data_IF_100054250917
#
_entry.id   IF_100054250917
#
_cell.length_a   1.000
_cell.length_b   1.000
_cell.length_c   1.000
_cell.angle_alpha   90.00
_cell.angle_beta   90.00
_cell.angle_gamma   90.00
#
_symmetry.space_group_name_H-M   'P 1'
#
loop_
_entity.id
_entity.type
_entity.pdbx_description
1 polymer ?
#
# COMPACT_ATOMS: atom_id res chain seq x y z
N UNK A 1 1.63 22.56 -24.43
CA UNK A 1 -0.32 23.44 -24.25
C UNK A 1 -0.01 24.44 -23.41
N UNK A 2 -0.17 25.73 -23.92
CA UNK A 2 -0.58 26.70 -23.04
C UNK A 2 -2.02 27.65 -23.59
N UNK A 3 -2.68 28.26 -22.82
CA UNK A 3 -4.22 28.40 -22.61
C UNK A 3 -3.77 30.37 -23.08
N UNK A 4 -4.43 30.87 -23.73
CA UNK A 4 -4.11 32.23 -24.43
C UNK A 4 -4.58 33.00 -23.26
N UNK A 5 -3.89 34.29 -23.19
CA UNK A 5 -4.08 35.29 -22.48
C UNK A 5 -4.20 34.56 -20.90
N UNK A 6 -4.31 33.53 -20.42
CA UNK A 6 -4.67 32.84 -19.06
C UNK A 6 -3.18 32.54 -18.92
N UNK A 7 -2.44 31.43 -19.21
CA UNK A 7 -1.37 30.50 -19.15
C UNK A 7 0.06 31.85 -18.94
N UNK A 8 0.71 31.64 -17.85
CA UNK A 8 2.12 32.38 -18.15
C UNK A 8 3.08 31.32 -17.27
N UNK A 9 4.10 31.74 -18.25
CA UNK A 9 5.12 30.73 -17.65
C UNK A 9 6.69 31.79 -17.79
N UNK A 10 7.67 32.09 -15.82
CA UNK A 10 8.44 32.11 -16.07
C UNK A 10 9.52 31.97 -15.06
N UNK A 11 11.07 32.08 -15.23
CA UNK A 11 11.41 32.10 -14.24
C UNK A 11 11.28 33.10 -12.87
N UNK A 12 11.36 33.96 -13.17
CA UNK A 12 10.89 35.11 -12.35
C UNK A 12 9.55 35.92 -12.96
N UNK A 13 8.78 35.86 -11.91
CA UNK A 13 7.81 36.72 -12.22
C UNK A 13 7.86 38.21 -11.92
N UNK A 14 6.51 39.06 -12.47
CA UNK A 14 6.78 40.75 -12.79
C UNK A 14 7.15 41.03 -11.74
N UNK A 15 7.10 40.82 -10.61
CA UNK A 15 7.50 41.57 -9.23
C UNK A 15 8.97 41.38 -9.30
N UNK A 16 9.88 39.96 -9.20
CA UNK A 16 11.32 40.37 -9.36
C UNK A 16 11.80 40.49 -10.37
N UNK A 17 11.35 40.92 -11.85
CA UNK A 17 11.74 41.37 -12.82
C UNK A 17 11.93 42.97 -12.10
N UNK A 18 10.91 43.63 -11.68
CA UNK A 18 11.01 44.89 -11.30
C UNK A 18 11.69 45.30 -10.39
N UNK A 19 12.11 44.30 -9.35
CA UNK A 19 13.20 44.62 -8.12
C UNK A 19 14.35 44.48 -8.75
N UNK A 20 14.91 43.62 -9.55
CA UNK A 20 16.33 43.45 -10.31
C UNK A 20 16.57 44.30 -10.90
N UNK A 21 15.54 44.72 -11.72
CA UNK A 21 16.08 45.51 -13.43
C UNK A 21 15.60 46.87 -13.36
N UNK A 22 14.31 47.34 -12.56
CA UNK A 22 13.25 48.46 -12.52
C UNK A 22 12.33 48.21 -13.58
N UNK A 23 12.63 47.50 -14.32
CA UNK A 23 11.23 47.15 -15.42
C UNK A 23 10.05 46.80 -15.22
N UNK A 24 8.75 47.67 -15.51
CA UNK A 24 7.40 47.09 -15.33
C UNK A 24 6.95 46.46 -16.44
N UNK A 25 6.22 44.83 -16.81
CA UNK A 25 6.09 44.31 -17.55
C UNK A 25 4.52 43.33 -16.81
N UNK A 26 3.82 43.09 -17.73
CA UNK A 26 2.95 42.25 -17.28
C UNK A 26 3.06 41.05 -17.37
N UNK A 27 2.30 40.01 -16.20
CA UNK A 27 2.75 38.67 -17.05
C UNK A 27 2.25 38.01 -18.27
N UNK A 28 1.46 39.01 -19.04
CA UNK A 28 1.11 38.24 -20.25
C UNK A 28 2.15 38.83 -21.40
N UNK A 29 2.72 40.12 -21.28
CA UNK A 29 4.13 39.98 -21.68
C UNK A 29 5.44 39.55 -21.71
N UNK A 30 5.24 39.23 -20.23
CA UNK A 30 7.02 38.51 -20.19
C UNK A 30 6.35 36.98 -20.03
N UNK A 31 5.56 36.49 -20.28
CA UNK A 31 5.74 35.09 -19.98
C UNK A 31 4.35 34.50 -20.43
N UNK A 32 3.69 35.02 -21.02
CA UNK A 32 2.01 34.59 -22.23
C UNK A 32 2.01 33.75 -23.37
N UNK A 33 0.79 32.91 -23.19
CA UNK A 33 0.84 32.30 -24.35
C UNK A 33 1.61 32.67 -25.88
N UNK A 34 1.41 33.75 -26.17
CA UNK A 34 2.16 34.20 -27.78
C UNK A 34 3.53 33.91 -27.09
N UNK A 35 4.29 34.77 -25.97
CA UNK A 35 5.84 34.95 -25.97
C UNK A 35 5.76 33.38 -26.33
N UNK A 36 5.83 32.32 -25.50
CA UNK A 36 6.05 31.09 -25.54
C UNK A 36 5.89 30.04 -26.76
N UNK A 37 4.49 30.62 -27.22
CA UNK A 37 4.02 29.71 -28.47
C UNK A 37 4.62 30.41 -30.01
N UNK A 38 4.85 31.58 -29.57
CA UNK A 38 5.37 32.58 -30.81
C UNK A 38 6.99 32.78 -31.11
N UNK A 39 7.63 33.07 -29.76
CA UNK A 39 8.63 33.64 -29.76
C UNK A 39 9.71 32.73 -29.03
N UNK A 40 9.41 32.56 -27.65
CA UNK A 40 10.77 31.50 -27.20
C UNK A 40 10.54 30.24 -27.62
N UNK A 41 9.63 29.72 -28.50
CA UNK A 41 9.40 27.85 -28.08
C UNK A 41 9.23 27.58 -27.06
N UNK A 42 8.96 27.79 -25.28
CA UNK A 42 8.73 26.94 -24.58
C UNK A 42 7.42 25.96 -24.25
N UNK A 43 6.39 26.42 -25.30
CA UNK A 43 5.69 25.91 -25.36
C UNK A 43 5.01 25.19 -26.82
N UNK A 44 4.30 24.25 -27.13
CA UNK A 44 4.14 23.88 -28.57
C UNK A 44 3.09 23.73 -29.07
N UNK A 45 2.26 24.32 -28.33
CA UNK A 45 0.82 24.34 -28.50
C UNK A 45 -0.12 25.68 -27.78
N UNK A 46 -0.42 26.40 -28.46
CA UNK A 46 -1.57 27.52 -28.02
C UNK A 46 -3.20 27.07 -28.28
N UNK A 47 -3.33 27.45 -27.05
CA UNK A 47 -5.44 26.74 -26.95
C UNK A 47 -5.85 27.82 -26.41
N UNK A 48 -7.43 28.00 -26.93
CA UNK A 48 -7.99 29.38 -27.02
C UNK A 48 -8.34 29.20 -25.32
N UNK A 49 -8.93 28.13 -24.59
CA UNK A 49 -9.31 28.24 -23.20
C UNK A 49 -9.19 26.88 -23.02
N UNK A 50 -9.60 26.39 -21.61
CA UNK A 50 -9.36 24.94 -20.79
C UNK A 50 -9.97 23.84 -21.41
N UNK A 51 -10.84 24.18 -22.47
CA UNK A 51 -11.24 22.91 -23.02
C UNK A 51 -10.62 22.40 -24.52
N UNK A 52 -10.49 23.48 -25.27
CA UNK A 52 -9.35 23.42 -26.38
C UNK A 52 -7.67 22.99 -26.01
N UNK A 53 -7.74 23.22 -24.41
CA UNK A 53 -6.03 22.82 -24.11
C UNK A 53 -6.13 21.04 -23.99
N UNK A 54 -7.39 20.95 -23.19
CA UNK A 54 -7.52 19.02 -22.97
C UNK A 54 -8.03 18.51 -24.54
N UNK A 55 -8.39 18.83 -25.14
CA UNK A 55 -8.40 18.39 -26.97
C UNK A 55 -7.10 18.22 -27.36
N UNK A 56 -6.37 19.61 -27.17
CA UNK A 56 -4.75 19.32 -27.80
C UNK A 56 -4.16 18.14 -27.30
N UNK A 57 -4.28 18.00 -25.51
CA UNK A 57 -3.68 17.15 -25.11
C UNK A 57 -3.83 15.88 -24.77
N UNK A 58 -5.27 15.65 -25.75
CA UNK A 58 -5.84 14.32 -25.93
C UNK A 58 -5.23 13.74 -27.48
N UNK A 59 -5.19 15.12 -28.36
CA UNK A 59 -4.26 14.47 -29.41
C UNK A 59 -2.86 13.63 -29.57
N UNK A 60 -2.00 14.31 -28.12
CA UNK A 60 -0.95 14.17 -27.89
C UNK A 60 -0.78 13.21 -27.71
N UNK A 61 -1.70 12.36 -26.84
CA UNK A 61 -2.16 11.27 -26.21
C UNK A 61 -2.20 10.05 -27.08
N UNK A 62 -2.95 10.61 -28.64
CA UNK A 62 -3.50 9.37 -29.37
C UNK A 62 -2.01 9.24 -30.60
N UNK A 63 -1.15 10.23 -30.52
CA UNK A 63 0.09 10.03 -31.67
C UNK A 63 1.29 9.20 -30.74
N UNK A 64 1.15 9.24 -29.45
CA UNK A 64 2.01 8.10 -28.63
C UNK A 64 2.93 6.88 -29.18
N UNK A 65 2.46 6.10 -30.56
CA UNK A 65 2.56 5.17 -30.90
C UNK A 65 2.63 3.91 -30.04
N UNK A 66 1.61 4.05 -28.92
CA UNK A 66 1.85 3.00 -27.69
C UNK A 66 1.13 2.01 -27.43
N UNK A 67 2.48 0.86 -27.11
CA UNK A 67 1.56 -0.17 -27.34
C UNK A 67 2.02 -0.92 -25.62
N UNK A 68 1.24 -1.77 -25.11
CA UNK A 68 1.06 -2.38 -23.99
C UNK A 68 1.82 -3.60 -24.36
N UNK A 69 2.79 -3.57 -23.36
CA UNK A 69 3.27 -5.25 -23.52
C UNK A 69 3.08 -6.69 -22.59
N UNK A 70 1.72 -5.96 -22.27
CA UNK A 70 0.87 -7.59 -21.53
C UNK A 70 2.19 -9.14 -21.60
N UNK A 71 2.90 -9.08 -20.54
CA UNK A 71 3.66 -10.35 -20.55
C UNK A 71 2.88 -11.40 -20.43
N UNK A 72 1.48 -11.60 -19.23
CA UNK A 72 0.32 -12.37 -18.97
C UNK A 72 -0.34 -13.33 -19.74
N UNK A 73 -0.44 -14.44 -19.34
CA UNK A 73 -1.89 -15.24 -19.73
C UNK A 73 -3.02 -15.04 -19.19
N UNK A 74 -3.36 -14.44 -19.49
CA UNK A 74 -5.19 -13.81 -18.98
C UNK A 74 -6.25 -14.77 -19.34
N UNK A 75 -7.17 -14.78 -18.66
CA UNK A 75 -8.80 -15.82 -19.20
C UNK A 75 -9.42 -14.61 -19.15
N UNK A 76 -10.31 -15.37 -19.60
CA UNK A 76 -12.02 -14.20 -19.50
C UNK A 76 -12.45 -13.96 -18.23
N UNK A 77 -12.85 -12.73 -18.39
CA UNK A 77 -13.06 -12.56 -17.03
C UNK A 77 -14.37 -13.50 -16.28
N UNK A 78 -14.56 -13.34 -14.84
CA UNK A 78 -15.73 -14.09 -14.17
C UNK A 78 -15.76 -13.40 -13.02
N UNK A 79 -17.17 -12.88 -12.63
CA UNK A 79 -17.73 -12.65 -11.50
C UNK A 79 -17.19 -13.35 -10.10
N UNK A 80 -17.07 -12.66 -9.25
CA UNK A 80 -17.00 -13.55 -7.73
C UNK A 80 -18.94 -14.31 -7.41
N UNK A 81 -18.67 -15.13 -6.95
CA UNK A 81 -19.79 -16.11 -6.70
C UNK A 81 -20.61 -15.10 -5.60
N UNK A 82 -19.83 -14.54 -4.74
CA UNK A 82 -20.74 -13.66 -3.58
C UNK A 82 -20.96 -12.03 -4.54
N UNK A 83 -21.54 -11.23 -3.59
CA UNK A 83 -21.61 -10.27 -3.47
C UNK A 83 -20.27 -9.58 -2.98
N UNK A 84 -20.14 -8.12 -4.01
CA UNK A 84 -18.44 -7.84 -3.04
C UNK A 84 -19.24 -6.63 -1.77
N UNK A 85 -20.34 -6.09 -1.98
CA UNK A 85 -20.76 -5.76 -0.48
C UNK A 85 -21.01 -6.40 0.34
N UNK A 86 -21.13 -7.74 0.88
CA UNK A 86 -21.32 -8.48 1.91
C UNK A 86 -19.40 -8.32 2.00
N UNK A 87 -18.69 -8.17 1.84
CA UNK A 87 -17.49 -7.50 2.77
C UNK A 87 -17.45 -6.55 3.96
N UNK A 88 -18.27 -5.64 3.75
CA UNK A 88 -19.02 -4.78 4.78
C UNK A 88 -19.31 -5.68 6.22
N UNK A 89 -19.95 -7.00 5.98
CA UNK A 89 -20.12 -7.61 7.27
C UNK A 89 -19.59 -8.56 7.86
N UNK A 90 -18.08 -9.10 6.80
CA UNK A 90 -16.81 -9.82 6.73
C UNK A 90 -16.39 -9.80 8.42
N UNK A 91 -15.96 -8.43 8.16
CA UNK A 91 -15.17 -8.07 9.05
C UNK A 91 -15.25 -7.90 10.62
N UNK A 92 -15.26 -8.60 11.92
CA UNK A 92 -15.83 -8.11 12.94
C UNK A 92 -15.58 -6.88 13.45
N UNK A 93 -16.76 -6.22 13.85
CA UNK A 93 -16.23 -4.50 14.66
C UNK A 93 -15.91 -4.91 15.79
N UNK A 94 -15.41 -5.79 16.66
CA UNK A 94 -13.85 -5.98 17.28
C UNK A 94 -13.51 -6.62 17.20
N UNK A 95 -12.13 -5.82 16.81
CA UNK A 95 -10.48 -6.40 15.94
C UNK A 95 -10.14 -7.38 16.20
N UNK A 96 -10.35 -7.66 17.82
CA UNK A 96 -9.69 -9.15 18.51
C UNK A 96 -10.22 -10.36 18.15
N UNK A 97 -11.66 -10.16 17.63
CA UNK A 97 -12.32 -11.37 17.05
C UNK A 97 -11.11 -11.70 15.68
N UNK A 98 -11.28 -13.35 15.59
CA UNK A 98 -10.40 -13.59 14.50
C UNK A 98 -11.53 -13.95 13.51
N UNK A 99 -11.39 -13.62 12.05
CA UNK A 99 -11.87 -14.13 11.38
C UNK A 99 -11.35 -15.09 10.16
N UNK A 100 -11.95 -15.62 8.92
CA UNK A 100 -11.34 -16.76 8.00
C UNK A 100 -10.90 -15.43 7.08
N UNK A 101 -10.21 -15.14 6.82
CA UNK A 101 -9.32 -14.09 5.64
C UNK A 101 -9.68 -14.46 4.28
N UNK A 102 -10.08 -15.91 3.92
CA UNK A 102 -10.83 -16.70 3.15
C UNK A 102 -12.55 -15.77 2.44
N UNK A 103 -13.32 -15.50 3.33
CA UNK A 103 -14.39 -15.13 3.24
C UNK A 103 -14.26 -13.71 2.57
N UNK A 104 -12.60 -12.90 2.51
CA UNK A 104 -12.46 -11.62 1.43
C UNK A 104 -12.14 -12.20 0.65
N UNK A 105 -11.20 -13.18 0.28
CA UNK A 105 -10.55 -13.69 -0.96
C UNK A 105 -12.10 -14.17 -2.08
N UNK A 106 -12.81 -14.86 -1.81
CA UNK A 106 -13.80 -15.66 -2.28
C UNK A 106 -14.77 -14.31 -2.98
N UNK A 107 -14.85 -13.42 -2.41
CA UNK A 107 -15.72 -12.41 -2.68
C UNK A 107 -14.58 -11.60 -3.57
N UNK A 108 -13.68 -11.58 -3.90
CA UNK A 108 -12.30 -10.67 -4.29
C UNK A 108 -12.19 -11.49 -5.68
N UNK A 109 -12.01 -12.41 -5.67
CA UNK A 109 -11.40 -13.24 -7.05
C UNK A 109 -12.55 -13.95 -7.56
N UNK A 110 -11.83 -14.22 -8.85
CA UNK A 110 -12.54 -14.64 -10.03
C UNK A 110 -13.32 -16.05 -9.86
N UNK A 111 -15.03 -16.01 -10.22
CA UNK A 111 -15.32 -17.92 -10.00
C UNK A 111 -15.23 -17.66 -8.11
N UNK A 112 -14.61 -16.87 -7.17
CA UNK A 112 -15.04 -17.55 -5.94
C UNK A 112 -13.19 -18.20 -6.10
N UNK A 113 -12.60 -18.75 -6.91
CA UNK A 113 -12.29 -20.04 -7.34
C UNK A 113 -10.44 -19.63 -6.79
N UNK A 114 -10.19 -20.49 -5.75
CA UNK A 114 -8.68 -19.79 -4.81
C UNK A 114 -8.07 -21.19 -4.75
N UNK A 115 -6.85 -21.34 -5.75
CA UNK A 115 -5.94 -22.45 -5.04
C UNK A 115 -4.66 -22.02 -4.47
N UNK A 116 -5.39 -22.59 -3.02
CA UNK A 116 -4.87 -22.52 -1.64
C UNK A 116 -3.15 -23.26 -1.54
N UNK A 117 -2.28 -22.68 -1.72
CA UNK A 117 -0.57 -22.97 -1.21
C UNK A 117 -0.85 -23.41 -0.23
N UNK A 118 0.12 -24.29 0.22
CA UNK A 118 0.51 -25.17 1.71
C UNK A 118 -0.48 -24.87 2.74
N UNK A 119 -2.43 -24.88 2.04
CA UNK A 119 -3.31 -25.17 2.87
C UNK A 119 -3.28 -25.55 4.13
N UNK A 120 -2.41 -26.66 4.73
CA UNK A 120 -2.34 -26.79 5.99
C UNK A 120 -0.85 -27.11 6.77
N UNK A 121 -0.30 -25.78 6.45
CA UNK A 121 1.09 -25.27 6.86
C UNK A 121 0.72 -23.72 6.83
N UNK A 122 1.28 -23.71 8.09
CA UNK A 122 1.57 -22.03 8.48
C UNK A 122 0.13 -21.74 7.98
N UNK A 123 -1.01 -21.76 8.83
CA UNK A 123 -2.52 -21.41 8.56
C UNK A 123 -2.65 -20.45 8.98
N UNK A 124 -2.14 -19.27 9.59
CA UNK A 124 -1.97 -17.89 9.21
C UNK A 124 -1.59 -16.80 8.63
N UNK A 125 -1.36 -17.62 8.04
CA UNK A 125 -0.83 -16.55 6.22
C UNK A 125 -1.87 -17.56 5.35
N UNK A 126 -2.39 -17.40 4.92
CA UNK A 126 -2.98 -17.97 3.68
C UNK A 126 -1.96 -17.33 2.25
N UNK A 127 -1.74 -18.02 1.35
CA UNK A 127 -1.42 -18.18 0.22
C UNK A 127 -2.06 -18.82 -1.03
N UNK A 128 -1.75 -18.28 -2.35
CA UNK A 128 -2.72 -19.38 -2.98
C UNK A 128 -2.92 -18.27 -4.60
N UNK A 129 -3.09 -18.84 -5.89
CA UNK A 129 -3.53 -18.74 -6.98
C UNK A 129 -4.91 -18.52 -7.26
N UNK A 130 -5.06 -17.01 -7.72
CA UNK A 130 -6.50 -16.92 -8.22
C UNK A 130 -6.22 -16.13 -9.62
N UNK A 131 -7.40 -15.34 -10.17
CA UNK A 131 -7.80 -14.11 -11.13
C UNK A 131 -7.86 -13.18 -10.36
N UNK A 132 -8.18 -11.83 -11.10
CA UNK A 132 -8.75 -10.69 -10.93
C UNK A 132 -9.03 -9.90 -11.95
N UNK A 133 -9.90 -10.16 -12.97
CA UNK A 133 -10.66 -9.64 -13.93
C UNK A 133 -9.80 -10.38 -14.88
N UNK A 134 -9.50 -11.82 -14.85
CA UNK A 134 -9.10 -12.16 -15.99
C UNK A 134 -7.35 -12.66 -15.43
N UNK A 135 -7.27 -11.51 -14.99
CA UNK A 135 -5.63 -11.70 -15.00
C UNK A 135 -5.03 -12.08 -13.17
N UNK A 136 -4.25 -13.24 -13.70
CA UNK A 136 -3.22 -13.64 -12.59
C UNK A 136 -3.26 -13.15 -11.75
N UNK A 137 -3.37 -13.66 -10.53
CA UNK A 137 -1.88 -13.26 -9.18
C UNK A 137 -2.45 -14.44 -7.84
N UNK A 138 -1.34 -13.82 -7.60
CA UNK A 138 -0.39 -14.42 -6.03
C UNK A 138 -0.81 -13.83 -4.80
N UNK A 139 -1.82 -14.27 -4.52
CA UNK A 139 -2.79 -13.66 -2.93
C UNK A 139 -1.92 -14.31 -1.68
N UNK A 140 -1.43 -13.23 -0.27
CA UNK A 140 -0.82 -13.28 0.32
C UNK A 140 -1.78 -12.84 0.97
N UNK A 141 -2.12 -13.48 2.48
CA UNK A 141 -3.07 -13.07 3.27
C UNK A 141 -2.90 -13.13 4.68
N UNK A 142 -3.04 -12.24 5.39
CA UNK A 142 -3.01 -12.70 7.02
C UNK A 142 -4.20 -13.22 7.37
N UNK A 143 -4.23 -14.13 8.14
CA UNK A 143 -5.27 -15.11 9.08
C UNK A 143 -5.13 -15.43 10.33
N UNK A 144 -4.22 -14.42 11.09
CA UNK A 144 -3.71 -14.45 12.28
C UNK A 144 -2.01 -13.92 12.60
N UNK A 145 -1.63 -14.06 13.99
CA UNK A 145 -0.12 -13.67 14.13
C UNK A 145 0.86 -14.46 13.02
N UNK A 146 2.02 -14.07 12.63
CA UNK A 146 3.22 -15.16 11.86
C UNK A 146 4.05 -15.36 12.95
N UNK A 147 4.09 -16.95 12.35
CA UNK A 147 4.82 -17.92 12.63
C UNK A 147 6.16 -18.07 12.32
N UNK A 148 7.16 -18.57 12.42
CA UNK A 148 8.50 -19.34 11.34
C UNK A 148 7.80 -19.97 10.44
N UNK A 149 6.99 -21.21 10.44
CA UNK A 149 6.25 -21.53 9.17
C UNK A 149 5.49 -20.37 8.36
N UNK A 150 4.63 -19.73 8.68
CA UNK A 150 3.86 -19.01 8.18
C UNK A 150 5.00 -17.88 7.35
N UNK A 151 6.24 -17.57 7.92
CA UNK A 151 7.04 -16.81 7.33
C UNK A 151 8.13 -17.73 5.85
N UNK A 152 8.02 -18.69 5.95
CA UNK A 152 8.57 -19.82 5.01
C UNK A 152 7.86 -20.28 3.92
N UNK A 153 6.59 -20.09 4.78
CA UNK A 153 5.35 -20.33 3.86
C UNK A 153 5.50 -19.54 2.80
N UNK A 154 5.57 -17.92 3.18
CA UNK A 154 5.05 -16.87 2.63
C UNK A 154 6.59 -16.44 1.63
N UNK A 155 7.91 -16.61 1.97
CA UNK A 155 9.21 -16.95 1.03
C UNK A 155 8.82 -17.30 -0.30
N UNK A 156 8.46 -18.80 0.21
CA UNK A 156 8.74 -19.84 -0.68
C UNK A 156 7.38 -19.53 -2.19
N UNK A 157 6.60 -19.29 -1.10
CA UNK A 157 4.92 -18.76 -2.24
C UNK A 157 5.35 -17.63 -2.99
N UNK A 158 6.27 -16.61 -2.44
CA UNK A 158 6.74 -14.98 -3.72
C UNK A 158 7.58 -16.05 -4.73
N UNK A 159 8.51 -16.71 -4.20
CA UNK A 159 9.25 -17.25 -4.90
C UNK A 159 8.87 -18.35 -6.24
N UNK A 160 7.34 -18.45 -5.99
CA UNK A 160 6.47 -19.27 -7.21
C UNK A 160 5.96 -18.35 -7.96
N UNK A 161 5.50 -17.45 -7.56
CA UNK A 161 5.10 -15.71 -7.92
C UNK A 161 6.36 -15.17 -8.92
N UNK A 162 7.50 -15.52 -8.48
CA UNK A 162 8.69 -14.38 -9.15
C UNK A 162 8.89 -15.09 -10.23
N UNK A 163 8.95 -16.63 -10.28
CA UNK A 163 9.19 -17.69 -11.70
C UNK A 163 8.65 -17.28 -11.94
N UNK A 164 7.30 -17.61 -11.77
CA UNK A 164 6.26 -17.41 -13.05
C UNK A 164 5.69 -16.22 -13.38
N UNK A 165 6.24 -14.92 -12.80
CA UNK A 165 5.77 -13.59 -13.07
C UNK A 165 4.41 -12.99 -12.95
N UNK A 166 3.89 -13.90 -12.06
CA UNK A 166 2.36 -13.56 -11.22
C UNK A 166 2.24 -12.07 -10.64
N UNK A 167 1.74 -11.44 -10.82
CA UNK A 167 1.84 -10.17 -9.40
C UNK A 167 1.07 -10.49 -8.61
N UNK A 168 1.73 -10.24 -7.09
CA UNK A 168 1.60 -9.91 -6.03
C UNK A 168 0.25 -9.43 -5.32
N UNK A 169 -0.85 -9.93 -4.25
CA UNK A 169 -1.66 -9.17 -3.97
C UNK A 169 -1.25 -9.51 -2.51
N UNK A 170 -1.04 -8.46 -1.29
CA UNK A 170 -1.06 -8.56 0.15
C UNK A 170 -2.37 -7.93 0.35
N UNK A 171 -2.91 -8.90 1.74
CA UNK A 171 -3.90 -8.41 2.37
C UNK A 171 -3.54 -8.03 3.47
N UNK A 172 -3.00 -7.07 4.27
CA UNK A 172 -2.70 -6.92 5.67
C UNK A 172 -3.73 -6.97 6.41
N UNK A 173 -3.83 -7.82 7.35
CA UNK A 173 -4.74 -8.32 8.74
C UNK A 173 -3.70 -8.57 9.87
N UNK A 174 -2.54 -7.86 10.06
CA UNK A 174 -1.30 -8.57 10.72
C UNK A 174 -0.85 -7.29 12.47
N UNK A 175 -1.07 -8.73 13.02
CA UNK A 175 -1.11 -7.93 14.64
C UNK A 175 0.60 -8.36 15.19
N UNK A 176 1.90 -8.75 14.16
CA UNK A 176 3.09 -8.62 14.54
C UNK A 176 3.77 -10.22 13.96
N UNK A 177 4.38 -11.02 14.70
CA UNK A 177 4.84 -12.03 14.86
C UNK A 177 4.83 -12.59 16.38
N UNK A 178 4.88 -13.71 16.63
CA UNK A 178 4.95 -14.51 17.62
C UNK A 178 6.14 -13.70 18.85
N UNK A 179 5.87 -13.87 19.89
CA UNK A 179 6.84 -13.28 20.86
C UNK A 179 6.99 -14.69 21.89
N UNK A 180 8.07 -14.79 22.31
CA UNK A 180 8.88 -15.89 23.54
C UNK A 180 10.17 -16.26 23.33
N UNK A 181 10.60 -17.10 24.27
CA UNK A 181 12.02 -17.65 24.23
C UNK A 181 11.71 -19.01 23.26
N UNK A 182 10.95 -19.46 23.23
CA UNK A 182 11.01 -20.56 22.21
C UNK A 182 11.31 -20.40 20.79
N UNK A 183 10.36 -19.98 20.25
CA UNK A 183 10.00 -19.26 18.93
C UNK A 183 11.65 -18.09 18.92
N UNK A 184 11.87 -17.40 19.19
CA UNK A 184 13.06 -16.79 19.00
C UNK A 184 14.10 -17.86 19.03
N UNK A 185 14.66 -19.01 19.95
CA UNK A 185 15.47 -19.89 19.41
C UNK A 185 15.61 -20.71 18.69
N UNK A 186 14.29 -21.27 18.17
CA UNK A 186 13.88 -22.20 16.98
C UNK A 186 14.62 -20.74 15.54
N UNK A 187 13.99 -19.42 15.66
CA UNK A 187 14.84 -18.77 14.79
C UNK A 187 13.51 -17.77 14.02
N UNK A 188 12.66 -17.79 14.71
CA UNK A 188 11.50 -16.92 13.91
C UNK A 188 12.25 -15.57 13.29
N UNK A 189 13.06 -14.99 13.55
CA UNK A 189 13.81 -13.65 12.55
C UNK A 189 14.46 -13.99 11.75
N UNK A 190 14.88 -15.45 11.66
CA UNK A 190 15.54 -15.27 10.49
C UNK A 190 14.27 -15.99 9.80
N UNK A 191 13.72 -16.47 9.85
CA UNK A 191 12.42 -16.83 9.03
C UNK A 191 11.49 -15.59 8.53
N UNK A 192 11.19 -14.72 9.42
CA UNK A 192 10.86 -13.54 9.21
C UNK A 192 11.34 -12.98 7.94
N UNK A 193 12.98 -12.59 8.81
CA UNK A 193 13.90 -12.31 7.49
C UNK A 193 13.75 -13.18 6.48
N UNK A 194 13.19 -14.17 5.80
CA UNK A 194 13.31 -14.92 4.55
C UNK A 194 12.10 -14.31 3.94
N UNK A 195 11.10 -13.91 4.34
CA UNK A 195 10.08 -13.44 3.77
C UNK A 195 10.42 -12.13 3.36
N UNK A 196 10.68 -11.15 3.94
CA UNK A 196 10.94 -9.77 3.82
C UNK A 196 12.25 -10.04 3.17
N UNK A 197 13.29 -10.32 3.09
CA UNK A 197 14.03 -10.46 1.32
C UNK A 197 13.36 -10.85 0.10
N UNK A 198 12.26 -12.18 0.05
CA UNK A 198 11.83 -12.60 -0.66
C UNK A 198 10.57 -10.90 -1.36
N UNK A 199 10.13 -10.01 -0.35
CA UNK A 199 9.21 -9.40 -0.68
C UNK A 199 9.86 -7.92 -1.46
N UNK A 200 11.07 -7.94 -0.66
CA UNK A 200 12.09 -6.58 -1.00
C UNK A 200 12.51 -6.71 -2.35
N UNK A 201 13.11 -8.06 -2.84
CA UNK A 201 13.81 -8.66 -3.94
C UNK A 201 12.32 -8.79 -5.10
N UNK A 202 11.31 -8.86 -4.64
CA UNK A 202 10.51 -9.57 -5.81
C UNK A 202 9.89 -8.44 -6.67
N UNK A 203 10.06 -8.45 -8.17
CA UNK A 203 10.30 -7.36 -9.23
C UNK A 203 8.76 -7.69 -9.70
N UNK A 204 8.19 -9.08 -10.16
CA UNK A 204 6.84 -8.87 -10.27
C UNK A 204 6.08 -7.83 -9.72
N UNK A 205 5.01 -7.05 -10.06
CA UNK A 205 3.89 -5.80 -9.59
C UNK A 205 3.43 -6.76 -8.31
N UNK A 206 3.50 -5.58 -6.99
CA UNK A 206 3.01 -5.75 -5.37
C UNK A 206 1.74 -5.07 -5.53
N UNK A 207 0.89 -5.31 -4.80
CA UNK A 207 0.13 -4.21 -4.50
C UNK A 207 -0.71 -4.65 -2.55
N UNK A 208 -1.02 -3.29 -2.23
CA UNK A 208 -1.29 -3.95 -1.02
C UNK A 208 -2.44 -3.75 -0.50
N UNK A 209 -3.11 -3.84 0.07
CA UNK A 209 -5.08 -3.73 0.96
C UNK A 209 -4.67 -3.72 2.51
N UNK A 210 -4.66 -2.67 2.99
CA UNK A 210 -4.45 -2.94 4.43
C UNK A 210 -6.05 -3.15 4.79
N UNK A 211 -6.53 -4.14 5.08
CA UNK A 211 -7.78 -5.05 5.81
C UNK A 211 -8.38 -4.57 6.97
N UNK A 212 -7.04 -4.71 7.70
CA UNK A 212 -7.44 -4.74 9.66
C UNK A 212 -6.19 -3.66 9.86
N UNK A 213 -5.16 -4.55 10.46
CA UNK A 213 -3.99 -4.13 11.24
C UNK A 213 -3.17 -4.14 10.42
N UNK A 214 -2.36 -3.31 10.32
CA UNK A 214 -0.94 -3.39 10.14
C UNK A 214 0.20 -2.85 10.94
N UNK A 215 1.03 -3.47 11.77
CA UNK A 215 1.76 -3.34 13.15
C UNK A 215 3.01 -4.08 13.01
N UNK A 216 3.93 -3.02 13.43
CA UNK A 216 5.51 -3.30 13.20
C UNK A 216 5.98 -4.08 12.42
N UNK A 217 7.02 -5.14 12.89
CA UNK A 217 7.99 -6.20 11.61
C UNK A 217 6.83 -7.03 10.79
N UNK A 218 5.06 -7.00 11.10
CA UNK A 218 4.38 -7.73 10.40
C UNK A 218 4.15 -6.73 9.06
N UNK A 219 4.00 -5.57 8.92
CA UNK A 219 4.41 -4.22 8.00
C UNK A 219 4.89 -4.89 6.98
N UNK A 220 5.98 -5.03 7.34
CA UNK A 220 7.41 -5.31 6.59
C UNK A 220 6.78 -6.69 5.70
N UNK A 221 7.06 -7.77 6.23
CA UNK A 221 6.95 -8.81 5.89
C UNK A 221 5.31 -9.04 5.06
N UNK A 222 4.75 -8.21 5.16
CA UNK A 222 3.39 -7.92 4.07
C UNK A 222 3.46 -7.09 2.78
N UNK A 223 4.82 -6.48 2.59
CA UNK A 223 4.92 -5.46 1.55
C UNK A 223 4.04 -4.20 2.04
N UNK A 224 4.60 -3.41 3.11
CA UNK A 224 3.93 -1.98 3.59
C UNK A 224 4.75 -1.28 2.28
N UNK A 225 4.70 -0.08 2.85
CA UNK A 225 4.96 1.26 1.90
C UNK A 225 6.37 1.11 1.78
N UNK A 226 7.17 0.62 2.86
CA UNK A 226 8.74 1.02 2.38
C UNK A 226 9.43 -0.01 1.54
N UNK A 227 8.35 -1.00 0.86
CA UNK A 227 8.45 -2.43 -0.31
C UNK A 227 8.57 -1.94 -1.87
N UNK A 228 7.88 -1.18 -1.72
CA UNK A 228 7.26 -0.04 -3.08
C UNK A 228 6.75 -1.14 -3.80
N UNK A 229 5.39 -1.47 -3.49
CA UNK A 229 4.00 -1.92 -4.24
C UNK A 229 3.86 -0.59 -4.93
N UNK A 230 3.14 -1.00 -6.40
CA UNK A 230 2.60 -0.41 -6.91
C UNK A 230 1.81 0.97 -6.73
N UNK A 231 0.92 0.16 -5.81
CA UNK A 231 -0.23 0.91 -4.93
C UNK A 231 -0.62 0.50 -3.58
N UNK A 232 -0.41 0.44 -2.63
CA UNK A 232 -1.34 0.54 -1.34
C UNK A 232 -2.35 1.39 -0.95
N UNK A 233 -2.99 0.90 -0.70
CA UNK A 233 -4.47 1.02 -0.01
C UNK A 233 -4.77 0.60 0.87
N UNK A 234 -6.24 1.88 1.92
CA UNK A 234 -6.25 1.35 3.55
C UNK A 234 -7.52 1.24 3.30
N UNK A 235 -8.47 0.08 4.10
CA UNK A 235 -9.66 -0.22 4.54
C UNK A 235 -10.15 1.32 5.39
N UNK A 236 -11.42 1.47 5.50
CA UNK A 236 -11.56 2.51 6.28
C UNK A 236 -11.67 1.97 8.18
N UNK A 237 -11.25 0.63 7.95
CA UNK A 237 -11.63 0.05 9.23
C UNK A 237 -9.66 -0.07 9.76
N UNK A 238 -8.96 -0.13 9.32
CA UNK A 238 -7.45 -0.12 9.00
C UNK A 238 -7.38 0.44 10.43
N UNK A 239 -6.16 0.01 10.97
CA UNK A 239 -5.16 0.85 11.73
C UNK A 239 -3.60 0.47 11.16
N UNK A 240 -2.70 1.52 11.26
CA UNK A 240 -1.73 1.22 10.93
C UNK A 240 -0.75 2.03 12.33
N UNK A 241 0.33 1.51 12.82
CA UNK A 241 1.44 1.97 13.59
C UNK A 241 2.64 1.01 13.94
N UNK A 242 3.65 1.79 14.92
CA UNK A 242 4.91 0.53 15.18
C UNK A 242 3.88 -0.60 15.91
N UNK A 243 3.39 -0.54 16.77
CA UNK A 243 2.54 -1.05 17.45
C UNK A 243 1.04 -1.19 18.06
N UNK A 244 0.35 -2.23 18.52
CA UNK A 244 -0.95 -1.75 18.67
C UNK A 244 -0.87 -0.45 19.78
N UNK A 245 -2.09 0.28 19.81
CA UNK A 245 -2.21 0.50 21.03
C UNK A 245 -1.72 0.01 22.62
N UNK A 246 -3.01 -1.15 22.72
CA UNK A 246 -3.04 -1.78 23.80
C UNK A 246 -1.29 -2.02 24.56
N UNK A 247 -0.53 -2.51 23.21
CA UNK A 247 0.35 -2.93 23.67
C UNK A 247 1.17 -2.05 23.86
N UNK A 248 1.70 -0.90 23.29
CA UNK A 248 2.31 0.25 23.67
C UNK A 248 2.46 0.63 25.21
N UNK A 249 0.81 1.31 25.55
CA UNK A 249 0.65 1.56 26.62
C UNK A 249 0.36 0.50 27.68
N UNK A 250 0.74 -0.21 27.52
CA UNK A 250 1.06 -1.38 28.31
C UNK A 250 2.52 -2.01 28.45
N UNK A 251 3.11 -2.04 27.21
CA UNK A 251 5.00 -1.83 27.79
C UNK A 251 4.96 -0.33 28.00
N UNK A 252 5.27 0.71 28.02
CA UNK A 252 5.55 1.39 28.67
C UNK A 252 4.84 1.78 30.11
N UNK A 253 3.79 1.45 30.84
CA UNK A 253 3.66 1.46 31.58
C UNK A 253 4.45 -0.04 32.39
N UNK A 254 4.36 -0.64 32.05
CA UNK A 254 5.56 -2.04 32.68
C UNK A 254 6.69 -1.37 33.29
N UNK A 255 7.54 -1.20 32.12
CA UNK A 255 8.75 -0.07 32.24
C UNK A 255 8.81 1.09 33.23
N UNK A 256 7.85 1.72 33.20
CA UNK A 256 7.81 3.16 34.38
C UNK A 256 7.53 2.42 35.53
N UNK A 257 6.79 1.02 35.95
CA UNK A 257 6.11 0.53 36.89
C UNK A 257 7.49 0.07 37.74
N UNK A 258 8.16 -1.26 37.09
CA UNK A 258 9.68 -1.53 37.38
C UNK A 258 10.47 -0.52 38.17
N UNK A 259 10.83 0.97 37.47
CA UNK A 259 11.46 1.79 37.49
C UNK A 259 11.25 2.63 38.91
N UNK A 260 9.84 2.49 39.29
CA UNK A 260 9.24 3.34 40.89
C UNK A 260 9.69 2.20 41.39
N UNK A 261 9.14 1.11 40.95
CA UNK A 261 9.70 0.07 42.51
C UNK A 261 10.86 -0.28 42.58
N UNK A 262 11.45 -0.18 41.94
CA UNK A 262 13.23 0.05 41.56
C UNK A 262 13.85 0.77 42.85
N UNK A 263 13.00 2.06 42.75
CA UNK A 263 13.59 3.11 43.95
C UNK A 263 12.52 3.24 45.14
N UNK A 264 11.74 2.30 45.51
CA UNK A 264 10.75 1.80 46.60
C UNK A 264 9.61 2.13 46.36
N UNK A 265 9.34 3.06 45.71
CA UNK A 265 7.99 3.61 45.45
C UNK A 265 6.65 2.67 45.04
N UNK A 266 6.07 3.33 44.79
CA UNK A 266 4.38 2.36 44.44
C UNK A 266 3.88 3.16 43.66
N UNK A 267 3.14 2.51 42.65
CA UNK A 267 2.10 3.01 41.67
C UNK A 267 0.83 2.68 41.88
N UNK A 268 -0.23 3.23 41.75
CA UNK A 268 -1.44 3.06 41.57
C UNK A 268 -2.19 2.74 40.47
N UNK A 269 -2.97 1.45 40.38
CA UNK A 269 -3.67 1.39 39.38
C UNK A 269 -4.32 2.69 38.68
N UNK A 270 -4.95 3.36 39.46
CA UNK A 270 -5.03 4.57 38.63
C UNK A 270 -4.49 5.73 38.19
N UNK A 271 -3.38 6.00 38.38
CA UNK A 271 -2.00 6.33 37.75
C UNK A 271 -1.87 5.48 36.91
N UNK A 272 -1.63 4.64 37.18
CA UNK A 272 -1.25 3.55 35.68
C UNK A 272 -2.38 3.89 34.32
N UNK A 273 -3.57 3.70 34.76
CA UNK A 273 -4.74 4.19 33.78
C UNK A 273 -4.76 5.53 33.15
N UNK A 274 -4.21 6.27 34.11
CA UNK A 274 -3.99 7.63 33.67
C UNK A 274 -2.92 7.95 33.03
N UNK A 275 -1.83 7.15 32.96
CA UNK A 275 -1.08 7.37 32.23
C UNK A 275 -0.97 6.83 30.68
N UNK A 276 -1.52 5.47 30.62
CA UNK A 276 -1.61 4.42 29.92
C UNK A 276 -2.98 5.26 28.39
N UNK A 277 -3.78 6.02 29.02
CA UNK A 277 -5.11 7.00 28.37
C UNK A 277 -4.75 7.78 27.32
N UNK A 278 -3.54 8.82 27.39
CA UNK A 278 -2.42 9.53 26.51
C UNK A 278 -1.84 9.03 25.35
N UNK A 279 -1.74 7.42 25.94
CA UNK A 279 -1.03 6.90 24.89
C UNK A 279 -2.06 6.16 23.64
N UNK A 280 -2.77 5.56 24.17
CA UNK A 280 -3.79 4.85 23.69
C UNK A 280 -4.40 5.52 22.74
N UNK A 281 -4.37 7.06 23.03
CA UNK A 281 -5.45 8.30 22.49
C UNK A 281 -4.50 8.51 21.23
N UNK A 282 -2.84 8.88 21.60
CA UNK A 282 -2.17 9.24 20.46
C UNK A 282 -2.29 7.80 19.27
N UNK A 283 -1.92 6.51 19.92
CA UNK A 283 -2.18 5.90 18.72
C UNK A 283 -3.33 5.35 18.02
N UNK A 284 -4.40 5.58 18.56
CA UNK A 284 -5.93 5.56 17.94
C UNK A 284 -5.93 6.79 16.54
N UNK A 285 -5.10 8.01 17.20
CA UNK A 285 -5.41 9.13 16.68
C UNK A 285 -4.68 8.79 14.87
N UNK A 286 -3.08 8.56 15.77
CA UNK A 286 -1.84 8.72 14.61
C UNK A 286 -2.08 7.42 13.52
N UNK A 287 -2.79 6.11 14.35
CA UNK A 287 -3.22 5.07 13.46
C UNK A 287 -4.00 5.05 12.74
N UNK A 288 -5.40 6.32 12.63
CA UNK A 288 -6.56 5.85 12.07
C UNK A 288 -6.61 6.53 10.04
N UNK A 289 -6.84 5.55 9.24
CA UNK A 289 -6.85 5.75 8.00
C UNK A 289 -6.93 6.85 7.57
N UNK A 290 -7.38 8.52 7.76
CA UNK A 290 -7.17 9.16 7.80
C UNK A 290 -5.71 10.10 7.94
N UNK A 291 -5.14 10.00 9.26
CA UNK A 291 -4.08 10.04 8.96
C UNK A 291 -2.94 9.68 8.34
N UNK A 292 -2.95 8.72 7.80
CA UNK A 292 -1.84 7.44 7.26
C UNK A 292 -2.43 8.63 5.50
N UNK A 293 -3.85 8.19 5.10
CA UNK A 293 -3.96 8.87 3.66
C UNK A 293 -2.90 10.30 3.71
N UNK A 294 -3.55 11.15 4.89
CA UNK A 294 -3.16 13.08 4.95
C UNK A 294 -1.50 12.98 4.71
N UNK A 295 -0.93 11.95 4.90
CA UNK A 295 0.65 12.22 4.39
C UNK A 295 0.86 11.19 3.80
N UNK A 296 0.42 9.93 2.67
CA UNK A 296 0.55 9.29 1.38
C UNK A 296 1.32 8.35 2.09
N UNK A 297 0.94 7.87 3.30
CA UNK A 297 1.28 6.60 3.79
C UNK A 297 0.59 5.27 2.80
N UNK A 298 -0.47 5.44 2.28
CA UNK A 298 -1.17 5.27 1.68
C UNK A 298 -1.40 6.01 0.22
N UNK A 299 -2.25 5.51 -0.95
CA UNK A 299 -2.81 5.68 -2.13
C UNK A 299 -3.69 6.28 -2.00
N UNK A 300 -4.44 6.10 -0.57
CA UNK A 300 -6.00 6.19 -0.50
C UNK A 300 -6.38 5.02 0.34
N UNK A 301 -7.68 5.78 1.12
CA UNK A 301 -8.73 5.02 1.82
C UNK A 301 -9.87 4.90 0.44
N UNK A 302 -10.31 3.49 0.65
CA UNK A 302 -11.01 2.45 -0.35
C UNK A 302 -12.08 2.26 0.13
N UNK A 303 -13.29 1.88 -0.35
CA UNK A 303 -14.72 0.96 0.38
C UNK A 303 -14.34 0.51 -0.22
N UNK A 304 -14.20 -1.10 1.20
CA UNK A 304 -13.91 -2.30 1.13
C UNK A 304 -14.78 -3.22 -0.48
N UNK A 305 -16.07 -2.66 -0.81
CA UNK A 305 -16.56 -3.32 -1.99
C UNK A 305 -16.08 -3.31 -3.26
N UNK A 306 -15.01 -1.97 -3.54
CA UNK A 306 -14.28 -1.37 -4.22
C UNK A 306 -12.89 -1.95 -4.82
N UNK A 307 -12.84 -2.35 -3.71
CA UNK A 307 -11.23 -3.58 -3.58
C UNK A 307 -11.02 -4.50 -4.88
N UNK A 308 -11.96 -5.11 -5.44
CA UNK A 308 -11.97 -5.98 -6.63
C UNK A 308 -11.52 -4.93 -7.84
N UNK A 309 -12.41 -3.68 -8.27
CA UNK A 309 -12.34 -3.11 -9.08
C UNK A 309 -11.01 -1.72 -8.87
N UNK A 310 -10.61 -1.50 -7.75
CA UNK A 310 -9.49 -0.91 -7.98
C UNK A 310 -8.47 -1.30 -7.95
N UNK A 311 -8.13 -2.93 -7.56
CA UNK A 311 -6.94 -3.99 -7.63
C UNK A 311 -6.80 -3.56 -9.51
N UNK A 312 -8.30 -4.59 -10.15
CA UNK A 312 -8.13 -4.69 -11.31
C UNK A 312 -7.35 -3.66 -12.54
N UNK A 313 -7.91 -2.58 -12.09
CA UNK A 313 -7.47 -1.18 -12.61
C UNK A 313 -5.94 -1.44 -12.50
N UNK A 314 -5.64 -1.26 -11.21
CA UNK A 314 -3.69 -0.97 -10.86
C UNK A 314 -3.09 -2.09 -11.53
N UNK A 315 -4.08 -3.42 -11.82
CA UNK A 315 -3.23 -4.33 -12.35
C UNK A 315 -2.96 -4.08 -13.99
N UNK A 316 -3.83 -3.37 -14.47
CA UNK A 316 -4.30 -3.47 -16.06
C UNK A 316 -3.07 -2.37 -16.31
N UNK A 317 -3.30 -1.14 -15.78
CA UNK A 317 -2.37 -0.28 -15.18
C UNK A 317 -0.91 -0.29 -15.21
N UNK A 318 -0.38 -1.53 -14.35
CA UNK A 318 1.14 -1.73 -14.21
C UNK A 318 1.60 -2.70 -15.64
N UNK A 319 0.63 -3.39 -16.26
CA UNK A 319 1.25 -4.26 -17.40
C UNK A 319 1.50 -3.08 -18.53
N UNK A 320 1.59 -1.44 -18.70
CA UNK A 320 2.01 -1.12 -19.25
C UNK A 320 3.87 -1.15 -19.34
N UNK A 321 4.72 -1.12 -18.05
CA UNK A 321 5.93 -2.06 -18.01
C UNK A 321 5.88 -3.52 -18.08
N UNK A 322 6.91 -3.95 -18.65
CA UNK A 322 7.49 -5.23 -18.56
C UNK A 322 7.51 -5.83 -17.29
N UNK A 323 7.71 -7.19 -16.78
CA UNK A 323 8.28 -8.09 -15.72
C UNK A 323 9.63 -8.18 -15.93
N UNK A 324 9.98 -7.33 -14.66
CA UNK A 324 11.68 -7.86 -15.31
C UNK A 324 12.14 -9.41 -14.55
N UNK A 325 13.47 -10.15 -14.12
CA UNK A 325 13.34 -11.15 -13.59
C UNK A 325 14.01 -10.57 -12.35
N UNK A 326 13.22 -11.57 -11.09
CA UNK A 326 13.73 -11.65 -10.08
C UNK A 326 14.88 -12.01 -9.85
N UNK A 327 16.01 -11.32 -9.35
CA UNK A 327 17.13 -11.90 -8.30
C UNK A 327 17.13 -11.70 -6.64
N UNK A 328 16.99 -12.48 -6.09
CA UNK A 328 16.93 -12.60 -4.36
C UNK A 328 18.44 -12.37 -4.19
N UNK A 329 18.14 -11.45 -2.98
CA UNK A 329 19.13 -11.42 -2.06
C UNK A 329 19.77 -12.63 -1.64
N UNK A 330 20.73 -12.83 -0.51
CA UNK A 330 20.95 -14.06 0.58
C UNK A 330 19.62 -14.38 0.98
N UNK A 331 19.23 -15.49 1.01
CA UNK A 331 18.28 -15.86 2.27
C UNK A 331 19.35 -16.85 3.11
N UNK A 332 19.15 -16.24 4.27
CA UNK A 332 19.29 -17.05 5.88
C UNK A 332 18.32 -17.86 6.03
N UNK A 333 19.18 -19.31 6.69
CA UNK A 333 18.62 -20.53 6.20
C UNK A 333 18.23 -20.90 7.63
#
# INVERSE_FOLDING_TARGET
IIVKNQGTIFLGGPPLVKAATGEVVSAEDLGGGDVHTRLSGVADHLAEDDTHALALARHSVAALNWRKANPLATLEPRAPKHDPNELHGVIPTDTRKPFDVREIIARLVDGSEFDEFKARYGNTLVTGFAHIEGMPVGIVANNGILFSESANKGAHFIELCCQRKVPLVFLQNITGFMVGRRVENEGIARAGAKMVTAVACAQVPKYTVIIGGSFGAGNYGMCGRAYSPRFLWMWPNARISVMGGEQAASVLATVKRDGIEAKGGRWSADDEEAFKAPIRDQYERQGHPYYASARLWDDGVIDPADTRRVLALALSASLNAPIPETKFGVFRM
#
